data_IF_788292932794
#
_entry.id   IF_788292932794
#
_cell.length_a   1.000
_cell.length_b   1.000
_cell.length_c   1.000
_cell.angle_alpha   90.00
_cell.angle_beta   90.00
_cell.angle_gamma   90.00
#
_symmetry.space_group_name_H-M   'P 1'
#
loop_
_entity.id
_entity.type
_entity.pdbx_description
1 polymer ?
#
# COMPACT_ATOMS: atom_id res chain seq x y z
N UNK A 1 61.90 -33.27 30.85
CA UNK A 1 63.13 -33.40 30.04
C UNK A 1 62.93 -33.33 28.77
N UNK A 2 62.65 -32.69 27.71
CA UNK A 2 63.48 -31.30 27.36
C UNK A 2 63.57 -31.39 25.82
N UNK A 3 62.64 -30.58 25.11
CA UNK A 3 62.97 -29.58 24.01
C UNK A 3 64.62 -29.93 23.38
N UNK A 4 64.71 -29.49 21.81
CA UNK A 4 63.97 -28.55 20.84
C UNK A 4 64.48 -29.41 19.41
N UNK A 5 63.95 -29.49 18.68
CA UNK A 5 64.40 -29.61 16.94
C UNK A 5 63.61 -29.08 16.04
N UNK A 6 63.14 -27.34 15.97
CA UNK A 6 62.71 -26.73 15.00
C UNK A 6 61.85 -27.49 13.65
N UNK A 7 60.52 -26.65 13.63
CA UNK A 7 59.66 -26.70 12.83
C UNK A 7 59.99 -25.94 11.51
N UNK A 8 59.52 -25.88 9.95
CA UNK A 8 58.97 -24.85 9.09
C UNK A 8 57.70 -24.68 9.11
N UNK A 9 57.15 -23.27 9.27
CA UNK A 9 56.27 -23.02 9.38
C UNK A 9 55.21 -22.90 7.98
N UNK A 10 54.30 -23.73 7.99
CA UNK A 10 53.34 -23.37 6.79
C UNK A 10 51.74 -23.08 7.26
N UNK A 11 51.64 -21.92 7.34
CA UNK A 11 50.52 -21.38 8.04
C UNK A 11 49.12 -22.30 7.22
N UNK A 12 48.34 -22.62 7.92
CA UNK A 12 46.42 -22.91 7.30
C UNK A 12 46.16 -21.53 6.54
N UNK A 13 45.32 -22.25 5.52
CA UNK A 13 44.53 -21.31 3.98
C UNK A 13 43.13 -22.42 4.42
N UNK A 14 42.72 -22.65 4.89
CA UNK A 14 41.35 -23.46 4.89
C UNK A 14 40.32 -22.44 5.96
N UNK A 15 39.57 -21.98 4.22
CA UNK A 15 38.36 -20.67 4.77
C UNK A 15 37.77 -20.91 3.72
N UNK A 16 36.41 -20.98 4.00
CA UNK A 16 35.21 -21.24 3.37
C UNK A 16 34.78 -21.03 2.11
N UNK A 17 34.76 -22.12 1.11
CA UNK A 17 33.79 -22.40 -0.32
C UNK A 17 32.04 -21.80 0.01
N UNK A 18 32.00 -21.49 1.12
CA UNK A 18 30.17 -21.38 1.31
C UNK A 18 30.41 -19.97 1.98
N UNK A 19 30.34 -18.62 1.02
CA UNK A 19 29.71 -17.19 1.41
C UNK A 19 29.04 -16.76 -0.19
N UNK A 20 27.76 -16.66 0.23
CA UNK A 20 27.23 -15.44 -0.34
C UNK A 20 27.34 -15.37 -1.79
N UNK A 21 26.51 -16.80 -2.48
CA UNK A 21 26.30 -16.15 -3.88
C UNK A 21 25.30 -15.11 -3.95
N UNK A 22 24.54 -14.82 -2.91
CA UNK A 22 23.40 -13.54 -2.73
C UNK A 22 23.97 -11.86 -2.60
N UNK A 23 25.29 -12.06 -2.10
CA UNK A 23 25.60 -10.82 -2.11
C UNK A 23 26.60 -9.54 -3.66
N UNK A 24 26.53 -10.86 -4.70
CA UNK A 24 27.77 -10.24 -5.60
C UNK A 24 26.76 -9.70 -6.60
N UNK A 25 25.32 -9.23 -6.33
CA UNK A 25 25.28 -8.64 -7.81
C UNK A 25 24.60 -6.92 -7.28
N UNK A 26 24.70 -6.72 -5.93
CA UNK A 26 24.31 -5.21 -5.52
C UNK A 26 25.19 -4.46 -5.41
N UNK A 27 26.61 -4.73 -5.65
CA UNK A 27 27.89 -3.51 -5.76
C UNK A 27 29.08 -3.43 -6.75
N UNK A 28 28.16 -3.82 -8.12
CA UNK A 28 29.07 -3.26 -9.16
C UNK A 28 28.27 -1.73 -10.05
N UNK A 29 28.71 -0.80 -9.73
CA UNK A 29 28.81 0.67 -10.08
C UNK A 29 28.75 1.78 -9.20
N UNK A 30 29.65 1.87 -8.61
CA UNK A 30 29.08 3.03 -7.80
C UNK A 30 29.67 4.18 -9.22
N UNK A 31 29.27 5.34 -9.08
CA UNK A 31 28.98 5.86 -10.25
C UNK A 31 30.81 6.48 -10.48
N UNK A 32 30.95 6.83 -12.08
CA UNK A 32 31.97 7.67 -11.92
C UNK A 32 31.74 9.08 -11.59
N UNK A 33 32.09 9.67 -10.58
CA UNK A 33 32.55 10.71 -10.08
C UNK A 33 32.11 12.00 -10.98
N UNK A 34 32.05 12.22 -12.59
CA UNK A 34 31.55 12.83 -13.26
C UNK A 34 30.36 12.44 -13.60
N UNK A 35 29.62 11.58 -13.45
CA UNK A 35 28.21 12.00 -14.02
C UNK A 35 27.11 12.06 -12.50
N UNK A 36 26.32 13.25 -12.44
CA UNK A 36 25.21 13.62 -11.85
C UNK A 36 24.81 12.82 -11.09
N UNK A 37 24.34 12.43 -10.35
CA UNK A 37 23.69 11.33 -9.17
C UNK A 37 22.22 11.64 -10.58
N UNK A 38 21.24 12.65 -10.74
CA UNK A 38 20.16 12.99 -11.01
C UNK A 38 20.34 11.89 -12.32
N UNK A 39 21.19 12.36 -12.92
CA UNK A 39 21.84 11.64 -14.72
C UNK A 39 21.51 9.85 -14.36
N UNK A 40 22.30 9.66 -13.45
CA UNK A 40 22.18 8.09 -12.82
C UNK A 40 20.79 7.58 -12.45
N UNK A 41 20.26 8.45 -11.99
CA UNK A 41 18.76 8.03 -11.36
C UNK A 41 17.60 7.87 -12.45
N UNK A 42 18.01 8.82 -13.37
CA UNK A 42 17.18 8.34 -14.61
C UNK A 42 17.06 7.99 -15.65
N UNK A 43 18.91 7.62 -15.93
CA UNK A 43 19.41 6.11 -16.97
C UNK A 43 18.82 4.94 -16.12
N UNK A 44 19.25 4.53 -14.79
CA UNK A 44 18.24 3.64 -13.95
C UNK A 44 16.44 3.02 -14.23
N UNK A 45 15.99 4.62 -14.33
CA UNK A 45 14.44 4.52 -14.41
C UNK A 45 14.28 4.32 -16.08
N UNK A 46 15.39 4.69 -16.61
CA UNK A 46 14.65 4.64 -18.37
C UNK A 46 14.90 2.68 -18.48
N UNK A 47 16.25 2.39 -18.05
CA UNK A 47 16.25 0.99 -17.92
C UNK A 47 15.46 -0.23 -17.53
N UNK A 48 14.74 0.41 -16.38
CA UNK A 48 13.93 -0.60 -15.37
C UNK A 48 12.54 -0.27 -16.56
N UNK A 49 11.98 1.02 -17.20
CA UNK A 49 11.00 1.04 -17.85
C UNK A 49 10.86 0.19 -19.15
N UNK A 50 12.26 0.71 -19.90
CA UNK A 50 12.62 -0.93 -20.94
C UNK A 50 12.28 -2.44 -21.01
N UNK A 51 12.53 -2.57 -19.60
CA UNK A 51 12.48 -3.64 -19.17
C UNK A 51 10.91 -4.19 -18.81
N UNK A 52 10.38 -3.43 -17.74
CA UNK A 52 8.92 -3.62 -17.32
C UNK A 52 7.82 -3.01 -18.91
N UNK A 53 8.39 -2.73 -20.41
CA UNK A 53 7.61 -3.14 -21.47
C UNK A 53 7.70 -3.82 -21.63
N UNK A 54 8.71 -4.83 -21.89
CA UNK A 54 9.06 -5.93 -22.41
C UNK A 54 8.57 -7.45 -21.81
N UNK A 55 8.35 -7.05 -20.45
CA UNK A 55 7.58 -8.42 -19.72
C UNK A 55 6.32 -8.72 -20.42
N UNK A 56 5.89 -9.90 -20.65
CA UNK A 56 4.33 -10.56 -20.73
C UNK A 56 3.86 -10.59 -19.67
N UNK A 57 2.28 -10.13 -19.59
CA UNK A 57 1.51 -10.24 -18.77
C UNK A 57 1.66 -10.18 -17.42
N UNK A 58 2.48 -9.50 -16.73
CA UNK A 58 2.54 -9.19 -15.41
C UNK A 58 3.23 -10.33 -14.59
N UNK A 59 3.50 -11.15 -14.83
CA UNK A 59 4.57 -12.38 -14.15
C UNK A 59 6.19 -11.70 -13.62
N UNK A 60 6.69 -10.83 -14.30
CA UNK A 60 8.15 -10.13 -14.30
C UNK A 60 8.53 -8.81 -14.11
N UNK A 61 7.38 -7.59 -13.65
CA UNK A 61 7.45 -6.54 -13.10
C UNK A 61 7.43 -6.69 -11.67
N UNK A 62 8.70 -6.47 -11.31
CA UNK A 62 9.67 -5.97 -10.21
C UNK A 62 9.26 -4.71 -10.03
N UNK A 63 9.42 -4.32 -8.54
CA UNK A 63 9.02 -3.35 -7.62
C UNK A 63 9.90 -1.98 -8.99
N UNK A 64 8.91 -1.05 -9.07
CA UNK A 64 9.46 0.06 -9.93
C UNK A 64 10.16 0.94 -8.38
N UNK A 65 11.54 1.40 -9.17
CA UNK A 65 12.55 2.47 -7.87
C UNK A 65 11.77 3.44 -7.62
N UNK A 66 11.49 3.55 -6.58
CA UNK A 66 11.08 4.48 -5.93
C UNK A 66 11.38 6.08 -6.44
N UNK A 67 12.27 6.59 -6.83
CA UNK A 67 12.35 7.67 -7.50
C UNK A 67 12.25 7.35 -9.18
N UNK A 68 11.56 6.48 -9.24
CA UNK A 68 10.79 6.77 -10.84
C UNK A 68 9.41 7.91 -11.13
N UNK A 69 9.28 7.93 -9.72
CA UNK A 69 7.97 8.99 -9.69
C UNK A 69 8.62 10.55 -9.80
N UNK A 70 9.64 10.66 -10.26
CA UNK A 70 10.30 12.19 -10.34
C UNK A 70 10.94 12.38 -12.16
N UNK A 71 10.58 11.25 -12.58
CA UNK A 71 10.38 11.08 -13.92
C UNK A 71 8.90 10.63 -14.76
N UNK A 72 8.15 11.66 -14.94
CA UNK A 72 6.59 11.25 -15.09
C UNK A 72 6.65 10.62 -16.39
N UNK A 73 7.13 11.26 -17.06
CA UNK A 73 7.48 9.92 -18.95
C UNK A 73 7.76 8.67 -18.58
N UNK A 74 8.05 8.39 -17.78
CA UNK A 74 8.84 6.96 -17.65
C UNK A 74 8.01 6.54 -16.74
N UNK A 75 7.38 6.79 -15.80
CA UNK A 75 6.47 6.61 -14.59
C UNK A 75 4.85 6.07 -15.76
N UNK A 76 4.65 6.97 -16.38
CA UNK A 76 3.48 6.67 -17.20
C UNK A 76 3.61 5.15 -18.12
N UNK A 77 5.35 5.95 -18.67
CA UNK A 77 5.30 4.59 -19.93
C UNK A 77 5.60 3.01 -19.59
N UNK A 78 5.65 3.05 -18.02
CA UNK A 78 6.55 1.82 -17.58
C UNK A 78 5.38 0.85 -16.60
N UNK A 79 5.16 1.59 -15.17
CA UNK A 79 4.28 1.16 -14.49
C UNK A 79 2.98 1.72 -14.46
N UNK A 80 2.27 2.88 -15.01
CA UNK A 80 1.44 3.74 -15.40
C UNK A 80 1.03 4.27 -13.65
N UNK A 81 -0.22 4.44 -13.52
CA UNK A 81 -0.91 5.01 -12.91
C UNK A 81 -2.13 3.99 -11.95
N UNK A 82 -1.93 2.58 -12.58
CA UNK A 82 -3.05 2.41 -11.82
C UNK A 82 -2.86 1.51 -10.33
N UNK A 83 -1.24 0.96 -10.20
CA UNK A 83 -0.60 1.00 -8.96
C UNK A 83 -0.10 1.81 -8.08
N UNK A 84 -0.10 1.91 -6.71
CA UNK A 84 0.80 2.89 -6.01
C UNK A 84 2.78 2.65 -6.05
N UNK A 85 3.19 3.20 -6.37
CA UNK A 85 4.83 3.29 -6.20
C UNK A 85 4.91 3.21 -4.62
N UNK A 86 6.03 2.05 -4.25
CA UNK A 86 5.97 2.21 -2.52
C UNK A 86 7.13 3.40 -2.49
N UNK A 87 6.90 3.92 -1.10
CA UNK A 87 7.33 5.34 -0.59
C UNK A 87 8.83 4.59 -0.02
N UNK A 88 9.40 5.36 -0.50
CA UNK A 88 11.48 4.41 0.32
C UNK A 88 11.94 6.29 0.62
N UNK A 89 12.34 6.54 1.86
CA UNK A 89 12.34 7.61 2.32
C UNK A 89 14.28 8.04 2.15
N UNK A 90 14.62 6.72 1.69
CA UNK A 90 16.33 7.24 1.47
C UNK A 90 16.39 7.54 -0.28
N UNK A 91 15.26 6.94 -1.34
CA UNK A 91 15.48 7.17 -2.09
C UNK A 91 14.91 8.72 -2.86
N UNK A 92 13.45 9.18 -2.19
CA UNK A 92 12.81 10.14 -2.67
C UNK A 92 12.18 11.13 -1.50
N UNK A 93 12.32 12.53 -1.20
CA UNK A 93 11.64 13.34 -0.47
C UNK A 93 10.28 13.18 -0.23
N UNK A 94 10.03 13.29 0.74
CA UNK A 94 8.38 13.60 1.10
C UNK A 94 7.29 14.16 0.54
N UNK A 95 7.83 15.42 0.32
CA UNK A 95 6.94 16.31 -0.65
C UNK A 95 7.12 15.81 -2.01
N UNK A 96 7.94 15.07 -2.59
CA UNK A 96 7.80 15.28 -4.03
C UNK A 96 7.14 13.61 -4.06
N UNK A 97 7.22 12.71 -3.06
CA UNK A 97 6.18 11.72 -2.97
C UNK A 97 4.35 12.19 -2.82
N UNK A 98 4.27 13.02 -1.63
CA UNK A 98 2.98 13.84 -1.62
C UNK A 98 2.27 14.61 -2.95
N UNK A 99 3.39 15.30 -4.16
CA UNK A 99 3.14 15.57 -5.30
C UNK A 99 2.29 14.30 -6.38
N UNK A 100 3.31 12.89 -6.04
CA UNK A 100 3.29 12.06 -7.03
C UNK A 100 1.38 11.53 -6.73
N UNK A 101 1.76 11.53 -4.79
CA UNK A 101 0.37 11.03 -4.72
C UNK A 101 -0.91 11.95 -5.25
N UNK A 102 -0.80 13.31 -5.00
CA UNK A 102 -1.75 14.24 -5.64
C UNK A 102 -2.24 13.44 -6.83
N UNK A 103 -1.32 13.99 -7.98
CA UNK A 103 -1.29 13.17 -9.43
C UNK A 103 -2.25 11.55 -9.62
N UNK A 104 -1.79 11.08 -8.55
CA UNK A 104 -1.95 9.47 -8.56
C UNK A 104 -3.48 9.76 -7.92
N UNK A 105 -4.49 10.15 -7.13
CA UNK A 105 -5.02 10.54 -6.59
C UNK A 105 -6.18 11.23 -7.68
N UNK A 106 -5.93 11.75 -8.72
CA UNK A 106 -6.60 12.89 -9.48
C UNK A 106 -6.81 11.42 -11.04
N UNK A 107 -5.92 10.58 -11.47
CA UNK A 107 -6.39 9.69 -11.91
C UNK A 107 -7.08 8.76 -11.87
N UNK A 108 -7.29 8.49 -10.29
CA UNK A 108 -7.79 7.24 -9.68
C UNK A 108 -9.26 7.53 -9.12
N UNK A 109 -9.82 8.91 -8.72
CA UNK A 109 -10.63 9.36 -8.13
C UNK A 109 -12.20 8.72 -8.52
N UNK A 110 -12.22 8.08 -9.69
CA UNK A 110 -13.59 7.99 -10.12
C UNK A 110 -13.49 5.94 -9.70
N UNK A 111 -12.44 5.60 -9.08
CA UNK A 111 -12.78 4.44 -8.82
C UNK A 111 -13.30 3.99 -7.00
N UNK A 112 -13.46 4.75 -6.54
CA UNK A 112 -13.57 5.30 -5.44
C UNK A 112 -15.19 4.52 -5.38
N UNK A 113 -15.97 4.74 -5.79
CA UNK A 113 -17.44 4.10 -6.07
C UNK A 113 -17.77 2.54 -6.58
N UNK A 114 -16.70 1.76 -7.05
CA UNK A 114 -16.24 0.72 -7.33
C UNK A 114 -15.77 -0.22 -6.14
N UNK A 115 -14.87 0.69 -5.48
CA UNK A 115 -14.39 0.20 -4.06
C UNK A 115 -15.25 0.01 -3.35
N UNK A 116 -16.06 1.02 -2.75
CA UNK A 116 -17.23 0.73 -1.79
C UNK A 116 -18.44 -0.39 -2.17
N UNK A 117 -18.04 -0.78 -3.64
CA UNK A 117 -19.19 -1.60 -3.78
C UNK A 117 -20.71 -1.22 -3.62
N UNK A 118 -20.98 0.40 -3.87
CA UNK A 118 -21.97 0.75 -4.02
C UNK A 118 -22.53 0.87 -4.99
N UNK A 119 -23.96 -0.11 -5.52
CA UNK A 119 -24.76 -0.17 -6.58
C UNK A 119 -25.24 0.36 -7.29
N UNK A 120 -24.27 1.22 -8.19
CA UNK A 120 -25.13 1.72 -9.07
C UNK A 120 -26.74 1.57 -9.89
N UNK A 121 -27.54 1.44 -8.83
CA UNK A 121 -28.64 1.06 -9.27
C UNK A 121 -29.32 2.19 -10.60
N UNK A 122 -28.50 1.93 -11.99
CA UNK A 122 -29.08 2.63 -12.93
C UNK A 122 -29.22 3.47 -13.07
N UNK A 123 -28.52 4.52 -12.49
CA UNK A 123 -28.64 6.53 -13.20
C UNK A 123 -27.49 6.58 -13.18
N UNK A 124 -27.81 6.85 -14.99
CA UNK A 124 -27.29 7.90 -15.46
C UNK A 124 -26.78 9.06 -14.99
N UNK A 125 -25.35 9.20 -14.97
CA UNK A 125 -25.20 10.80 -14.83
C UNK A 125 -26.44 11.74 -15.69
N UNK A 126 -27.02 12.64 -14.53
CA UNK A 126 -27.58 13.64 -15.10
C UNK A 126 -28.23 14.38 -13.76
N UNK A 127 -27.50 15.39 -13.47
CA UNK A 127 -27.48 16.67 -12.92
C UNK A 127 -28.05 16.23 -10.97
N UNK A 128 -27.01 16.10 -10.10
CA UNK A 128 -27.49 16.40 -8.97
C UNK A 128 -28.15 15.99 -7.98
N UNK A 129 -29.22 14.75 -7.87
CA UNK A 129 -29.13 14.44 -6.36
C UNK A 129 -29.05 12.70 -6.44
N UNK A 130 -27.51 12.13 -7.33
CA UNK A 130 -26.80 10.82 -6.75
C UNK A 130 -25.43 10.98 -6.09
N UNK A 131 -24.81 11.99 -6.11
CA UNK A 131 -23.73 11.98 -5.30
C UNK A 131 -23.99 12.35 -3.80
N UNK A 132 -25.01 12.79 -3.32
CA UNK A 132 -25.41 13.29 -1.70
C UNK A 132 -25.84 11.42 -0.78
N UNK A 133 -25.87 10.23 -1.72
CA UNK A 133 -26.26 8.97 -0.96
C UNK A 133 -24.79 8.24 -1.11
N UNK A 134 -23.59 8.49 -1.56
CA UNK A 134 -22.51 8.07 -2.03
C UNK A 134 -21.83 7.16 -0.70
N UNK A 135 -21.53 8.39 0.29
CA UNK A 135 -20.94 8.47 1.29
C UNK A 135 -21.57 7.86 2.63
N UNK A 136 -22.71 7.74 2.30
CA UNK A 136 -24.13 7.49 3.32
C UNK A 136 -23.92 5.65 2.88
N UNK A 137 -23.96 5.30 1.58
CA UNK A 137 -23.91 4.01 0.80
C UNK A 137 -22.81 3.05 0.96
N UNK A 138 -21.63 3.90 1.30
CA UNK A 138 -20.19 3.00 1.55
C UNK A 138 -20.38 3.35 3.21
N UNK A 139 -20.74 4.18 4.07
CA UNK A 139 -20.93 3.43 5.31
C UNK A 139 -22.06 2.87 5.91
N UNK A 140 -22.73 2.46 5.40
CA UNK A 140 -24.06 0.99 5.26
C UNK A 140 -22.86 -0.03 5.00
N UNK A 141 -22.71 -0.03 3.46
CA UNK A 141 -21.72 -0.99 2.93
C UNK A 141 -20.25 -1.49 3.95
N UNK A 142 -19.76 -0.67 4.94
CA UNK A 142 -18.87 -0.65 5.70
C UNK A 142 -19.27 -1.49 7.27
N UNK A 143 -20.60 -1.15 7.25
CA UNK A 143 -21.54 -1.69 8.29
C UNK A 143 -21.21 -3.24 7.83
N UNK A 144 -21.75 -3.60 6.92
CA UNK A 144 -22.39 -4.80 6.67
C UNK A 144 -21.03 -5.68 6.55
N UNK A 145 -20.06 -5.24 5.82
CA UNK A 145 -18.69 -6.39 5.52
C UNK A 145 -18.00 -5.99 7.10
N UNK A 146 -18.15 -5.44 7.50
CA UNK A 146 -17.64 -5.25 9.00
C UNK A 146 -18.60 -6.56 9.90
N UNK A 147 -19.66 -6.49 10.26
CA UNK A 147 -20.83 -7.79 10.59
C UNK A 147 -20.02 -9.12 9.98
N UNK A 148 -19.66 -8.85 8.57
CA UNK A 148 -19.45 -10.60 7.83
C UNK A 148 -17.72 -10.94 8.58
N UNK A 149 -17.16 -9.72 8.41
CA UNK A 149 -15.65 -9.75 9.00
C UNK A 149 -15.81 -10.30 10.55
N UNK A 150 -16.39 -9.12 11.12
CA UNK A 150 -16.87 -10.61 12.99
C UNK A 150 -16.53 -11.31 12.79
N UNK A 151 -17.74 -12.33 11.90
CA UNK A 151 -18.90 -13.71 12.21
C UNK A 151 -17.33 -14.55 11.08
N UNK A 152 -16.80 -14.26 10.19
CA UNK A 152 -15.88 -15.15 9.56
C UNK A 152 -14.45 -15.25 10.00
N UNK A 153 -13.90 -14.24 10.51
CA UNK A 153 -12.55 -13.95 11.35
C UNK A 153 -12.44 -14.41 12.81
N UNK A 154 -13.69 -14.48 13.55
CA UNK A 154 -13.94 -14.23 14.78
C UNK A 154 -12.33 -14.92 15.62
N UNK A 155 -11.94 -16.28 14.79
CA UNK A 155 -10.86 -17.49 15.88
C UNK A 155 -9.88 -16.59 15.59
N UNK A 156 -9.57 -15.42 14.73
CA UNK A 156 -8.25 -15.08 14.81
C UNK A 156 -7.78 -13.87 15.22
N UNK A 157 -9.18 -13.21 15.47
CA UNK A 157 -9.65 -11.69 16.24
C UNK A 157 -8.86 -11.61 17.82
N UNK A 158 -8.40 -10.53 18.43
CA UNK A 158 -7.99 -10.15 19.48
C UNK A 158 -8.79 -9.34 19.95
N UNK A 159 -9.13 -8.91 21.10
CA UNK A 159 -9.89 -8.18 22.00
C UNK A 159 -10.18 -6.61 21.20
N UNK A 160 -8.81 -6.07 20.89
CA UNK A 160 -8.45 -4.88 20.10
C UNK A 160 -8.85 -5.09 18.56
N UNK A 161 -9.21 -5.87 17.86
CA UNK A 161 -9.42 -6.09 16.67
C UNK A 161 -11.19 -5.77 17.26
N UNK A 162 -11.95 -6.72 17.67
CA UNK A 162 -13.20 -6.23 17.96
C UNK A 162 -13.28 -4.68 18.00
N UNK A 163 -12.88 -3.96 19.29
CA UNK A 163 -12.66 -2.99 19.47
C UNK A 163 -12.59 -2.01 18.28
N UNK A 164 -11.69 -2.80 17.54
CA UNK A 164 -11.90 -1.60 16.66
C UNK A 164 -12.85 -1.35 15.22
N UNK A 165 -13.14 -3.14 15.06
CA UNK A 165 -14.68 -3.07 14.16
C UNK A 165 -16.14 -2.00 15.24
N UNK A 166 -15.75 -2.50 16.24
CA UNK A 166 -16.75 -1.42 17.40
C UNK A 166 -16.76 0.28 16.71
N UNK A 167 -15.82 0.84 17.25
CA UNK A 167 -15.14 1.88 16.68
C UNK A 167 -15.72 2.47 15.04
N UNK A 168 -15.06 1.34 14.59
CA UNK A 168 -15.47 1.80 12.91
C UNK A 168 -16.89 1.95 12.56
N UNK A 169 -17.52 0.84 13.03
CA UNK A 169 -19.46 0.77 12.75
C UNK A 169 -19.95 1.79 13.55
N UNK A 170 -19.38 1.92 14.48
CA UNK A 170 -19.71 3.69 15.63
C UNK A 170 -19.80 4.65 14.58
N UNK A 171 -18.63 5.16 13.61
CA UNK A 171 -18.22 6.12 12.91
C UNK A 171 -19.08 6.16 11.68
N UNK A 172 -19.40 5.03 11.50
CA UNK A 172 -19.90 4.63 9.96
C UNK A 172 -21.31 5.25 10.04
N UNK A 173 -21.66 4.77 11.29
CA UNK A 173 -23.32 5.10 12.12
C UNK A 173 -23.51 6.66 11.84
N UNK A 174 -22.35 7.31 12.38
CA UNK A 174 -22.70 8.92 12.68
C UNK A 174 -22.93 9.99 11.56
N UNK A 175 -21.73 9.02 9.93
CA UNK A 175 -21.96 9.12 8.79
C UNK A 175 -23.07 9.14 8.33
N UNK A 176 -23.88 7.82 8.31
CA UNK A 176 -25.20 7.73 7.91
C UNK A 176 -26.04 8.79 8.85
N UNK A 177 -26.01 9.39 9.57
CA UNK A 177 -26.90 10.44 10.31
C UNK A 177 -26.69 12.07 10.02
N UNK A 178 -25.15 12.28 9.37
CA UNK A 178 -24.93 13.20 8.84
C UNK A 178 -25.57 13.66 7.28
N UNK A 179 -25.64 15.05 7.20
CA UNK A 179 -25.65 15.62 5.72
C UNK A 179 -24.38 15.92 5.18
N UNK A 180 -23.16 16.29 5.81
CA UNK A 180 -22.25 16.26 5.54
C UNK A 180 -21.27 15.54 4.49
N UNK A 181 -21.48 15.53 3.35
CA UNK A 181 -20.31 14.85 2.44
C UNK A 181 -18.84 15.09 2.18
N UNK A 182 -17.84 13.85 2.52
CA UNK A 182 -16.57 13.99 2.51
C UNK A 182 -15.62 12.75 1.77
N UNK A 183 -15.27 13.33 0.84
CA UNK A 183 -13.87 12.41 0.18
C UNK A 183 -13.14 11.91 1.31
N UNK A 184 -12.90 12.32 2.46
CA UNK A 184 -11.86 11.60 2.96
C UNK A 184 -12.56 10.81 4.07
N UNK A 185 -14.03 10.48 4.18
CA UNK A 185 -14.38 9.92 4.45
C UNK A 185 -15.03 8.51 3.88
N UNK A 186 -15.15 8.95 2.82
CA UNK A 186 -15.17 7.83 1.64
C UNK A 186 -14.14 7.09 1.45
N UNK A 187 -13.51 7.52 0.80
CA UNK A 187 -11.81 6.87 0.25
C UNK A 187 -11.75 5.94 1.63
N UNK A 188 -11.62 6.50 2.99
CA UNK A 188 -11.48 5.59 4.20
C UNK A 188 -12.06 4.64 4.55
N UNK A 189 -13.50 4.73 4.15
CA UNK A 189 -14.80 3.60 4.30
C UNK A 189 -14.33 2.69 2.95
N UNK A 190 -13.85 3.03 2.02
CA UNK A 190 -13.70 2.00 0.75
C UNK A 190 -12.02 1.07 1.04
N UNK A 191 -11.16 1.88 1.56
CA UNK A 191 -9.81 1.13 2.42
C UNK A 191 -10.41 -0.07 3.40
N UNK A 192 -11.60 0.51 4.45
CA UNK A 192 -11.73 -0.49 5.54
C UNK A 192 -12.35 -1.14 5.03
N UNK A 193 -13.68 -1.49 4.03
CA UNK A 193 -14.01 -2.49 3.13
C UNK A 193 -13.00 -3.25 2.77
N UNK A 194 -12.18 -3.07 2.03
CA UNK A 194 -11.61 -3.68 1.61
C UNK A 194 -10.48 -4.62 2.33
N UNK A 195 -10.19 -3.83 3.12
CA UNK A 195 -9.16 -4.64 3.86
C UNK A 195 -10.24 -5.74 4.91
N UNK A 196 -11.25 -5.19 5.19
CA UNK A 196 -12.03 -6.26 5.97
C UNK A 196 -12.53 -7.67 5.10
N UNK A 197 -12.51 -7.43 3.63
CA UNK A 197 -12.74 -8.25 2.69
C UNK A 197 -11.41 -9.13 2.36
N UNK A 198 -10.69 -8.61 2.24
CA UNK A 198 -9.31 -9.29 2.27
C UNK A 198 -8.84 -10.01 3.18
N UNK A 199 -9.30 -9.89 4.43
CA UNK A 199 -9.23 -10.61 5.54
C UNK A 199 -10.09 -12.12 5.82
N UNK A 200 -11.38 -11.64 5.18
CA UNK A 200 -12.37 -12.73 5.07
C UNK A 200 -11.60 -13.51 3.99
N UNK A 201 -11.39 -13.43 2.97
CA UNK A 201 -10.70 -14.04 2.10
C UNK A 201 -9.32 -14.74 2.21
N UNK A 202 -8.58 -13.88 3.51
CA UNK A 202 -7.14 -14.78 3.45
C UNK A 202 -7.79 -16.18 4.51
N UNK A 203 -8.64 -15.95 5.19
CA UNK A 203 -9.17 -17.26 6.32
C UNK A 203 -10.03 -18.09 5.40
N UNK A 204 -10.57 -17.38 4.31
CA UNK A 204 -11.50 -18.52 3.87
C UNK A 204 -10.79 -19.56 2.96
N UNK A 205 -9.43 -19.54 2.72
CA UNK A 205 -8.13 -20.26 2.10
C UNK A 205 -7.33 -20.47 2.90
N UNK A 206 -7.70 -20.96 4.20
CA UNK A 206 -6.26 -20.70 5.04
C UNK A 206 -5.06 -20.80 4.83
N UNK A 207 -4.65 -19.70 4.24
CA UNK A 207 -3.50 -18.93 3.88
C UNK A 207 -2.92 -18.39 5.22
N UNK A 208 -1.77 -18.99 5.99
CA UNK A 208 -1.53 -17.98 7.75
C UNK A 208 -1.60 -16.71 7.82
N UNK A 209 -3.11 -16.61 8.50
CA UNK A 209 -3.76 -14.92 8.09
C UNK A 209 -3.41 -13.97 8.95
N UNK A 210 -2.47 -14.41 9.52
CA UNK A 210 -1.63 -13.36 10.80
C UNK A 210 -1.43 -12.46 10.47
N UNK A 211 -0.24 -12.09 9.33
CA UNK A 211 0.52 -11.34 9.28
C UNK A 211 -0.70 -10.36 7.99
N UNK A 212 -1.67 -10.56 7.55
CA UNK A 212 -2.86 -9.98 6.53
C UNK A 212 -3.55 -9.31 7.97
N UNK A 213 -3.95 -10.46 8.26
CA UNK A 213 -5.06 -9.79 9.98
C UNK A 213 -4.44 -8.40 10.53
N UNK A 214 -3.07 -8.72 10.90
CA UNK A 214 -2.33 -7.67 11.73
C UNK A 214 -2.36 -6.20 10.84
N UNK A 215 -1.66 -6.73 9.38
CA UNK A 215 -1.41 -5.43 8.82
C UNK A 215 -2.80 -4.39 8.21
N UNK A 216 -3.79 -5.52 8.16
CA UNK A 216 -4.93 -5.02 7.52
C UNK A 216 -5.66 -4.16 8.82
N UNK A 217 -5.56 -4.37 9.48
CA UNK A 217 -5.91 -4.40 11.24
C UNK A 217 -5.29 -2.88 10.95
N UNK A 218 -3.73 -2.51 11.22
CA UNK A 218 -3.37 -1.22 11.58
C UNK A 218 -3.65 -0.62 10.28
N UNK A 219 -3.84 -0.52 9.20
CA UNK A 219 -4.12 0.59 7.75
C UNK A 219 -5.54 0.54 8.58
N UNK A 220 -6.63 0.08 8.80
CA UNK A 220 -7.70 0.11 9.07
C UNK A 220 -7.99 1.07 10.44
N UNK A 221 -7.01 1.07 11.19
CA UNK A 221 -7.17 2.07 12.01
C UNK A 221 -6.20 3.21 11.76
N UNK A 222 -5.66 3.30 11.28
CA UNK A 222 -5.02 4.37 10.38
C UNK A 222 -5.82 5.18 9.28
N UNK A 223 -6.54 4.34 8.51
CA UNK A 223 -7.87 5.00 8.02
C UNK A 223 -9.34 5.72 8.81
N UNK A 224 -9.45 5.22 9.75
CA UNK A 224 -10.22 5.54 11.03
C UNK A 224 -9.61 6.82 11.34
N UNK A 225 -8.13 6.93 11.79
CA UNK A 225 -7.82 8.16 12.48
C UNK A 225 -7.94 9.11 11.68
N UNK A 226 -7.86 9.10 10.32
CA UNK A 226 -7.53 10.02 9.33
C UNK A 226 -9.18 10.74 8.76
N UNK A 227 -10.06 9.51 8.88
CA UNK A 227 -11.55 9.95 8.83
C UNK A 227 -11.63 11.32 9.65
N UNK A 228 -10.98 11.05 11.07
CA UNK A 228 -11.36 11.43 12.31
C UNK A 228 -11.00 12.99 12.51
N UNK A 229 -9.37 12.81 12.07
CA UNK A 229 -8.78 13.62 12.67
C UNK A 229 -8.42 14.35 11.45
N UNK A 230 -8.30 14.08 10.25
CA UNK A 230 -7.99 14.51 8.83
C UNK A 230 -8.08 16.15 9.04
N UNK A 231 -6.99 17.06 8.41
CA UNK A 231 -7.29 18.30 7.79
C UNK A 231 -8.72 18.43 6.96
N UNK A 232 -8.30 19.68 6.27
CA UNK A 232 -9.66 19.99 5.64
C UNK A 232 -9.20 19.29 4.18
N UNK A 233 -9.85 18.77 3.65
CA UNK A 233 -10.57 18.12 2.08
C UNK A 233 -9.19 18.55 1.38
N UNK A 234 -9.02 19.18 0.77
CA UNK A 234 -7.39 20.41 0.70
C UNK A 234 -5.98 19.86 1.15
N UNK A 235 -5.97 19.51 2.65
CA UNK A 235 -5.05 19.08 3.20
C UNK A 235 -4.96 17.86 3.12
N UNK A 236 -5.97 16.96 2.94
CA UNK A 236 -5.68 15.49 3.32
C UNK A 236 -5.74 14.70 1.72
N UNK A 237 -5.78 15.24 0.45
CA UNK A 237 -5.30 14.79 -0.80
C UNK A 237 -3.77 13.48 -0.57
N UNK A 238 -3.19 13.80 -0.28
CA UNK A 238 -2.37 12.53 0.46
C UNK A 238 -2.74 11.52 0.85
N UNK A 239 -3.54 11.71 2.03
CA UNK A 239 -4.73 10.85 2.36
C UNK A 239 -5.55 9.78 1.97
N UNK A 240 -5.54 10.79 0.91
CA UNK A 240 -7.04 10.27 0.30
C UNK A 240 -6.34 9.74 -1.05
N UNK A 241 -5.08 9.55 -1.38
CA UNK A 241 -4.71 8.69 -2.38
C UNK A 241 -4.14 7.37 -2.16
N UNK A 242 -3.90 7.66 -0.71
CA UNK A 242 -2.83 6.50 0.02
C UNK A 242 -4.14 5.32 0.03
N UNK A 243 -5.33 6.17 0.66
CA UNK A 243 -6.06 4.93 0.84
C UNK A 243 -7.14 4.71 -0.11
N UNK A 244 -6.92 5.52 -1.30
CA UNK A 244 -7.91 5.18 -2.67
C UNK A 244 -6.69 3.62 -3.11
N UNK A 245 -5.15 3.53 -2.66
CA UNK A 245 -4.14 2.74 -3.28
C UNK A 245 -4.35 1.62 -2.76
N UNK A 246 -4.57 1.85 -1.05
CA UNK A 246 -4.43 0.55 -0.56
C UNK A 246 -6.05 -0.28 -0.85
N UNK A 247 -6.72 0.52 -1.01
CA UNK A 247 -8.06 -0.48 -1.27
C UNK A 247 -8.02 -1.17 -2.68
N UNK A 248 -7.32 -0.34 -3.68
CA UNK A 248 -7.34 -1.17 -5.38
C UNK A 248 -6.49 -1.91 -5.06
N UNK A 249 -5.26 -1.65 -3.46
CA UNK A 249 -4.49 -3.22 -3.98
C UNK A 249 -4.66 -4.89 -3.52
N UNK A 250 -5.98 -4.30 -1.74
CA UNK A 250 -6.72 -5.18 -0.97
C UNK A 250 -7.85 -5.53 -2.17
N UNK A 251 -8.41 -5.28 -3.24
CA UNK A 251 -9.08 -5.55 -3.79
C UNK A 251 -8.48 -6.30 -5.06
N UNK A 252 -7.28 -6.07 -5.30
CA UNK A 252 -6.60 -6.65 -6.66
C UNK A 252 -6.14 -8.14 -5.83
N UNK A 253 -5.56 -8.02 -4.62
CA UNK A 253 -5.43 -9.49 -4.01
C UNK A 253 -6.65 -10.53 -3.37
N UNK A 254 -7.94 -9.58 -3.21
CA UNK A 254 -8.85 -10.63 -3.38
C UNK A 254 -9.35 -11.17 -4.53
N UNK A 255 -9.25 -10.47 -5.70
CA UNK A 255 -9.02 -11.08 -6.58
C UNK A 255 -8.65 -11.69 -7.34
N UNK A 256 -7.09 -12.21 -7.37
CA UNK A 256 -6.01 -13.16 -7.13
C UNK A 256 -5.99 -14.15 -6.57
N UNK A 257 -6.46 -14.09 -5.32
CA UNK A 257 -7.11 -14.93 -4.34
C UNK A 257 -8.13 -15.89 -5.03
N UNK A 258 -9.27 -15.12 -5.58
CA UNK A 258 -9.95 -16.30 -6.31
C UNK A 258 -9.59 -16.59 -7.50
N UNK A 259 -8.54 -16.36 -7.82
CA UNK A 259 -8.46 -17.45 -9.57
C UNK A 259 -7.19 -17.96 -9.23
N UNK A 260 -6.90 -19.14 -10.02
CA UNK A 260 -6.18 -20.10 -10.35
C UNK A 260 -4.55 -19.61 -10.99
N UNK A 261 -3.76 -19.05 -10.41
CA UNK A 261 -2.43 -18.20 -11.07
C UNK A 261 -1.51 -18.88 -10.65
N UNK A 262 0.13 -19.46 -11.57
CA UNK A 262 0.79 -19.79 -11.31
C UNK A 262 1.59 -19.26 -10.71
N UNK A 263 1.69 -17.67 -10.57
CA UNK A 263 2.26 -16.67 -10.31
C UNK A 263 1.92 -15.97 -8.75
N UNK A 264 0.52 -16.20 -8.43
CA UNK A 264 0.07 -15.81 -7.36
C UNK A 264 1.17 -15.66 -6.00
N UNK A 265 1.56 -16.49 -5.46
CA UNK A 265 2.71 -16.49 -4.94
C UNK A 265 3.51 -14.92 -4.61
N UNK A 266 4.13 -14.24 -6.11
CA UNK A 266 5.13 -13.53 -6.09
C UNK A 266 4.49 -12.17 -6.46
N UNK A 267 3.18 -12.24 -6.81
CA UNK A 267 1.93 -11.37 -6.99
C UNK A 267 1.42 -10.87 -5.24
N UNK A 268 1.23 -11.81 -4.83
CA UNK A 268 0.72 -11.62 -3.34
C UNK A 268 1.69 -11.13 -2.14
N UNK A 269 3.25 -11.29 -2.55
CA UNK A 269 3.72 -10.81 -1.83
C UNK A 269 4.07 -9.34 -2.07
N UNK A 270 4.34 -8.89 -3.52
CA UNK A 270 4.42 -7.86 -4.19
C UNK A 270 3.49 -6.80 -3.81
N UNK A 271 2.23 -6.90 -3.54
CA UNK A 271 1.00 -6.56 -2.96
C UNK A 271 0.69 -6.15 -1.76
N UNK A 272 1.03 -7.28 -0.86
CA UNK A 272 1.64 -7.10 0.56
C UNK A 272 2.86 -6.37 0.84
N UNK A 273 3.68 -5.50 -0.13
CA UNK A 273 5.04 -4.99 0.19
C UNK A 273 4.23 -3.12 -0.12
N UNK A 274 3.46 -3.42 -1.04
CA UNK A 274 3.06 -1.85 -1.68
C UNK A 274 1.98 -1.57 -0.44
N UNK A 275 1.15 -2.26 0.20
CA UNK A 275 0.42 -1.93 1.17
C UNK A 275 0.65 -1.51 2.78
N UNK A 276 2.16 -2.35 3.28
CA UNK A 276 2.86 -2.56 3.95
C UNK A 276 3.52 -0.87 3.95
N UNK A 277 4.19 -0.97 2.78
CA UNK A 277 4.98 0.23 2.49
C UNK A 277 3.89 1.50 3.12
N UNK A 278 2.44 1.38 2.15
CA UNK A 278 1.42 3.15 1.44
C UNK A 278 1.40 2.82 3.37
N UNK A 279 1.03 1.83 4.23
CA UNK A 279 1.08 1.60 5.20
C UNK A 279 1.38 2.96 6.78
N UNK A 280 2.90 2.88 6.34
CA UNK A 280 3.90 4.16 6.93
C UNK A 280 3.17 5.01 6.16
N UNK A 281 2.62 5.11 5.38
CA UNK A 281 2.48 6.77 4.71
C UNK A 281 1.71 6.86 4.97
N UNK A 282 0.39 6.51 5.70
CA UNK A 282 -0.77 6.63 6.41
C UNK A 282 -0.42 7.00 7.90
N UNK A 283 0.87 6.53 8.72
CA UNK A 283 0.92 6.55 9.69
C UNK A 283 1.95 7.64 9.97
N UNK A 284 2.83 8.03 8.87
CA UNK A 284 3.11 9.85 8.84
C UNK A 284 2.25 10.60 8.45
N UNK A 285 1.10 10.27 7.65
CA UNK A 285 0.53 11.80 7.35
C UNK A 285 -0.37 11.74 8.85
N UNK A 286 -1.06 10.66 9.74
CA UNK A 286 -1.86 10.76 10.71
C UNK A 286 -0.69 11.93 11.88
N UNK A 287 -0.03 11.27 11.77
CA UNK A 287 1.44 12.21 12.50
C UNK A 287 1.42 13.44 12.14
N UNK A 288 1.49 14.19 11.06
CA UNK A 288 1.39 15.73 10.43
C UNK A 288 -0.14 16.14 10.68
N UNK A 289 -1.08 15.32 10.62
CA UNK A 289 -2.17 15.81 11.39
C UNK A 289 -2.34 16.03 12.90
N UNK A 290 -1.73 15.01 13.42
CA UNK A 290 -1.75 15.34 14.95
C UNK A 290 -0.58 16.20 15.53
N UNK A 291 0.53 16.80 15.14
CA UNK A 291 0.92 17.58 15.49
C UNK A 291 0.67 19.02 14.87
N UNK A 292 -0.68 19.53 14.01
CA UNK A 292 -1.16 20.85 13.74
C UNK A 292 -2.11 21.05 14.76
N UNK A 293 -2.43 20.61 16.00
CA UNK A 293 -3.52 20.73 16.48
C UNK A 293 -2.96 21.58 18.21
N UNK A 294 -1.55 21.83 18.01
CA UNK A 294 -1.28 22.29 19.41
C UNK A 294 -1.08 23.66 19.11
N UNK A 295 -1.30 24.28 18.17
CA UNK A 295 -1.12 26.17 18.03
C UNK A 295 -2.33 26.78 17.30
N UNK A 296 -3.66 27.20 17.39
CA UNK A 296 -4.21 28.43 17.70
C UNK A 296 -5.31 28.38 18.68
#
# INVERSE_FOLDING_TARGET
>A
MGFIGAEPNLRADESNDEETYTERTFYMYSPDPSVRHDDWRRLMSAGWTETAMEADDGAGRHQPPAYLILYRDLLEKGWGWDRLVPYDDDSVKWFEYKDYLETYFQKNEHQIANLCNCKNNGLLIGQGVAAENFLQAAANQCIETENVFLTSCYKYLTVEDIRLCGQIKKHARLIIQSEVVSSVATAGLACVIKEAELMCKSVELECEPSETITLSNEIRRSALNLMLNGGTESQNVAALAAMVGIAKEAKYLCDLLSQEDSDMYVKYYFNFDIRKHTSTVLAMLEKEFGCGSDGN
#
